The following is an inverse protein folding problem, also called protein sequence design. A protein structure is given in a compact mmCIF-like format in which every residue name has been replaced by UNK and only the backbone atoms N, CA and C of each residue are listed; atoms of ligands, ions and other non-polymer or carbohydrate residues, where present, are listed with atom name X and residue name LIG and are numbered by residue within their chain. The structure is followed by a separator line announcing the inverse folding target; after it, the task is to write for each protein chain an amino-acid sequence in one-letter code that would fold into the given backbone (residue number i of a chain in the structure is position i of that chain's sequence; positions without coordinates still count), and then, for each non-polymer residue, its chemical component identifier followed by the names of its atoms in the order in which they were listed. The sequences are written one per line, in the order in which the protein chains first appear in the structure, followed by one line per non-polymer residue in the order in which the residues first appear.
data_IF_017218360621
#
_entry.id   IF_017218360621
#
_cell.length_a   1.000
_cell.length_b   1.000
_cell.length_c   1.000
_cell.angle_alpha   90.00
_cell.angle_beta   90.00
_cell.angle_gamma   90.00
#
_symmetry.space_group_name_H-M   'P 1'
#
loop_
_entity.id
_entity.type
_entity.pdbx_description
1 polymer ?
#
# COMPACT_ATOMS: atom_id res chain seq x y z
N UNK A 1 10.48 17.60 15.68
CA UNK A 1 10.76 16.49 15.06
C UNK A 1 9.00 17.13 14.14
N UNK A 2 8.60 17.14 14.21
CA UNK A 2 6.69 17.45 14.05
C UNK A 2 6.50 18.58 12.91
N UNK A 3 7.42 19.83 13.59
CA UNK A 3 7.57 20.98 12.40
C UNK A 3 8.23 20.68 11.21
N UNK A 4 8.86 19.83 10.59
CA UNK A 4 10.31 19.62 10.05
C UNK A 4 9.26 18.67 9.09
N UNK A 5 8.55 17.67 9.60
CA UNK A 5 7.46 16.87 8.73
C UNK A 5 6.51 17.94 8.16
N UNK A 6 5.67 18.37 8.85
CA UNK A 6 4.37 19.48 8.23
C UNK A 6 4.94 20.68 7.13
N UNK A 7 6.13 20.74 7.50
CA UNK A 7 7.04 21.99 5.98
C UNK A 7 7.03 20.77 5.05
N UNK A 8 7.76 19.91 4.90
CA UNK A 8 7.76 18.46 3.68
C UNK A 8 6.00 18.78 3.22
N UNK A 9 5.35 18.34 3.50
CA UNK A 9 4.56 17.81 3.33
C UNK A 9 3.67 18.78 2.59
N UNK A 10 3.82 20.82 3.06
CA UNK A 10 3.50 21.66 2.38
C UNK A 10 4.23 22.15 1.49
N UNK A 11 5.47 21.48 1.23
CA UNK A 11 6.73 21.75 0.12
C UNK A 11 5.80 20.42 -1.00
N UNK A 12 5.77 19.51 -0.46
CA UNK A 12 4.95 17.95 -1.67
C UNK A 12 3.86 19.22 -2.46
N UNK A 13 2.71 19.23 -2.04
CA UNK A 13 1.50 19.77 -1.59
C UNK A 13 1.40 21.01 -2.92
N UNK A 14 2.16 21.65 -2.50
CA UNK A 14 2.63 22.33 -3.67
C UNK A 14 3.46 22.46 -4.49
N UNK A 15 4.04 21.28 -5.13
CA UNK A 15 4.86 20.58 -5.94
C UNK A 15 4.00 19.75 -6.93
N UNK A 16 2.74 19.24 -6.17
CA UNK A 16 1.92 18.69 -7.47
C UNK A 16 1.48 20.00 -8.33
N UNK A 17 1.22 18.74 -9.30
CA UNK A 17 0.73 19.50 -10.74
C UNK A 17 -0.39 18.34 -11.09
N UNK A 18 -1.59 19.10 -11.65
CA UNK A 18 -2.49 18.12 -12.22
C UNK A 18 -2.09 17.02 -13.04
N UNK A 19 -2.39 16.22 -13.42
CA UNK A 19 -1.95 15.00 -14.43
C UNK A 19 -1.85 14.15 -14.10
N UNK A 20 -2.74 12.70 -15.15
CA UNK A 20 -3.29 11.54 -14.50
C UNK A 20 -3.29 10.81 -15.20
N UNK A 21 -2.41 9.95 -14.89
CA UNK A 21 -2.59 8.20 -16.16
C UNK A 21 -3.51 7.54 -15.27
N UNK A 22 -3.84 6.17 -15.96
CA UNK A 22 -4.44 4.87 -15.65
C UNK A 22 -3.61 4.27 -14.90
N UNK A 23 -3.69 2.98 -14.02
CA UNK A 23 -3.05 1.79 -13.50
C UNK A 23 -1.91 1.31 -14.81
N UNK A 24 -2.86 0.88 -16.15
CA UNK A 24 -2.69 0.31 -16.99
C UNK A 24 -1.08 1.27 -17.51
N UNK A 25 -1.37 2.14 -18.16
CA UNK A 25 -0.67 3.17 -18.30
C UNK A 25 0.39 3.14 -17.57
N UNK A 26 0.22 3.05 -15.53
CA UNK A 26 1.57 2.95 -15.19
C UNK A 26 1.97 2.02 -15.38
N UNK A 27 1.57 1.16 -15.33
CA UNK A 27 2.25 -0.33 -15.65
C UNK A 27 3.04 -0.50 -16.64
N UNK A 28 2.66 -0.14 -17.78
CA UNK A 28 3.84 0.05 -19.19
C UNK A 28 4.56 1.05 -18.62
N UNK A 29 4.68 2.22 -17.92
CA UNK A 29 5.52 3.05 -17.81
C UNK A 29 6.47 2.64 -16.50
N UNK A 30 6.21 1.23 -16.07
CA UNK A 30 7.06 0.76 -14.80
C UNK A 30 7.68 -0.41 -15.63
N UNK A 31 7.38 -0.91 -16.80
CA UNK A 31 7.86 -1.91 -17.27
C UNK A 31 9.22 -1.34 -18.65
N UNK A 32 8.37 -0.84 -18.95
CA UNK A 32 9.28 0.22 -20.03
C UNK A 32 10.43 0.95 -19.68
N UNK A 33 10.59 1.45 -18.58
CA UNK A 33 11.42 2.62 -17.85
C UNK A 33 12.33 2.38 -17.12
N UNK A 34 11.46 1.63 -16.28
CA UNK A 34 12.74 0.71 -15.15
C UNK A 34 13.06 -0.86 -15.23
N UNK A 35 12.28 -1.22 -16.43
CA UNK A 35 12.20 -2.71 -16.97
C UNK A 35 11.70 -3.49 -15.57
N UNK A 36 11.05 -3.11 -14.82
CA UNK A 36 9.69 -3.97 -13.98
C UNK A 36 9.41 -5.21 -14.58
N UNK A 37 9.37 -6.44 -13.97
CA UNK A 37 8.95 -7.77 -14.27
C UNK A 37 7.62 -8.04 -13.28
N UNK A 38 6.37 -8.35 -14.15
CA UNK A 38 5.62 -8.82 -13.36
C UNK A 38 5.42 -10.13 -12.73
N UNK A 39 5.40 -10.50 -11.58
CA UNK A 39 5.48 -11.41 -10.50
C UNK A 39 4.64 -12.33 -10.83
N UNK A 40 4.98 -13.69 -10.65
CA UNK A 40 3.35 -14.61 -10.59
C UNK A 40 3.91 -15.54 -9.29
N UNK A 41 3.17 -16.35 -9.32
CA UNK A 41 3.54 -17.15 -7.82
C UNK A 41 4.24 -18.21 -7.26
N UNK A 42 5.44 -18.14 -8.53
CA UNK A 42 6.66 -18.84 -8.31
C UNK A 42 7.83 -17.62 -7.53
N UNK A 43 7.58 -16.27 -7.62
CA UNK A 43 8.08 -15.80 -6.45
C UNK A 43 7.76 -15.73 -4.55
N UNK A 44 8.69 -16.09 -4.21
CA UNK A 44 8.70 -16.92 -3.11
C UNK A 44 7.64 -16.24 -2.09
N UNK A 45 7.59 -15.13 -2.37
CA UNK A 45 6.63 -13.79 -1.45
C UNK A 45 5.26 -13.52 -1.90
N UNK A 46 5.06 -14.06 -3.18
CA UNK A 46 3.93 -13.67 -3.94
C UNK A 46 2.23 -14.30 -3.02
N UNK A 47 2.30 -15.15 -2.44
CA UNK A 47 1.20 -15.57 -1.67
C UNK A 47 1.47 -14.89 -0.66
N UNK A 48 1.71 -14.37 0.23
CA UNK A 48 2.09 -13.87 1.57
C UNK A 48 1.34 -12.27 0.83
N UNK A 49 1.97 -11.41 0.11
CA UNK A 49 1.44 -10.17 -0.77
C UNK A 49 0.19 -9.98 -0.98
N UNK A 50 -0.51 -11.14 -2.12
CA UNK A 50 -1.74 -11.40 -2.45
C UNK A 50 -2.44 -11.65 -0.89
N UNK A 51 -2.23 -12.50 0.34
CA UNK A 51 -2.89 -12.51 1.08
C UNK A 51 -3.11 -11.15 1.69
N UNK A 52 -2.15 -10.33 1.96
CA UNK A 52 -2.15 -9.41 2.50
C UNK A 52 -2.94 -8.31 1.93
N UNK A 53 -2.99 -7.93 0.54
CA UNK A 53 -3.23 -7.02 0.26
C UNK A 53 -5.14 -7.36 0.37
N UNK A 54 -5.68 -8.57 0.24
CA UNK A 54 -7.03 -9.08 0.78
C UNK A 54 -7.53 -8.89 1.84
N UNK A 55 -6.56 -9.11 2.43
CA UNK A 55 -6.82 -8.50 4.31
C UNK A 55 -7.09 -7.36 4.59
N UNK A 56 -6.35 -5.96 3.83
CA UNK A 56 -6.38 -4.88 4.17
C UNK A 56 -7.53 -4.24 3.38
N UNK A 57 -8.07 -5.26 2.24
CA UNK A 57 -9.29 -4.79 1.73
C UNK A 57 -10.24 -5.26 2.68
N UNK A 58 -10.28 -6.63 3.01
CA UNK A 58 -11.44 -6.76 4.35
C UNK A 58 -11.69 -5.89 5.29
N UNK A 59 -10.74 -5.02 5.45
CA UNK A 59 -10.54 -4.79 6.95
C UNK A 59 -11.06 -3.08 6.13
N UNK A 60 -10.65 -2.95 5.30
CA UNK A 60 -11.49 -1.27 4.34
C UNK A 60 -12.92 -1.30 3.64
N UNK A 61 -13.33 -2.52 3.37
CA UNK A 61 -14.73 -2.62 2.80
C UNK A 61 -15.66 -3.78 3.64
N UNK A 62 -15.60 -4.51 4.41
CA UNK A 62 -15.83 -5.88 4.98
C UNK A 62 -15.59 -6.28 6.26
N UNK A 63 -15.56 -4.59 7.17
CA UNK A 63 -15.33 -5.00 8.36
C UNK A 63 -16.23 -5.73 9.30
N UNK A 64 -17.64 -5.87 8.58
CA UNK A 64 -19.12 -6.49 9.04
C UNK A 64 -18.77 -7.64 9.37
N UNK A 65 -17.81 -8.50 8.33
CA UNK A 65 -17.76 -10.10 8.46
C UNK A 65 -16.21 -10.38 9.75
N UNK A 66 -15.96 -9.20 9.88
CA UNK A 66 -14.44 -9.63 10.98
C UNK A 66 -15.03 -9.62 12.29
N UNK A 67 -14.39 -10.40 12.82
CA UNK A 67 -14.79 -10.67 14.67
C UNK A 67 -13.82 -9.63 14.75
N UNK A 68 -14.53 -9.10 16.36
CA UNK A 68 -14.66 -7.37 16.99
C UNK A 68 -13.15 -7.60 17.26
N UNK A 69 -12.47 -6.08 16.91
CA UNK A 69 -11.28 -5.81 17.24
C UNK A 69 -11.02 -5.93 18.95
N UNK A 70 -9.93 -5.90 19.54
CA UNK A 70 -9.17 -5.72 20.75
C UNK A 70 -9.85 -4.08 21.11
N UNK A 71 -10.04 -3.83 22.32
CA UNK A 71 -10.30 -2.61 22.26
C UNK A 71 -8.71 -1.93 22.65
N UNK A 72 -8.06 -0.76 22.07
CA UNK A 72 -7.22 -0.39 22.50
C UNK A 72 -6.67 -0.02 23.72
N UNK A 73 -5.58 -0.17 24.01
CA UNK A 73 -5.27 -0.32 25.95
C UNK A 73 -4.19 1.09 26.18
N UNK A 74 -4.41 1.70 27.22
CA UNK A 74 -2.67 2.43 27.88
C UNK A 74 -1.50 1.95 27.76
N UNK A 75 -0.87 1.51 27.04
CA UNK A 75 0.46 0.67 26.49
C UNK A 75 1.51 1.05 27.57
N UNK A 76 1.20 1.92 28.90
CA UNK A 76 2.10 2.09 30.14
C UNK A 76 2.33 0.62 30.98
N UNK A 77 1.28 -0.15 31.31
CA UNK A 77 1.28 -1.36 32.07
C UNK A 77 1.59 -2.58 30.76
N UNK A 78 3.03 -3.40 31.47
CA UNK A 78 3.49 -4.09 30.65
C UNK A 78 2.93 -5.49 30.27
N UNK A 79 1.66 -5.88 31.69
CA UNK A 79 1.16 -7.00 31.27
C UNK A 79 -0.29 -6.79 30.87
N UNK A 80 -0.65 -5.38 30.47
CA UNK A 80 -1.83 -5.30 30.06
C UNK A 80 -1.57 -5.48 28.40
N UNK A 81 -0.12 -5.13 28.04
CA UNK A 81 -0.02 -4.89 26.84
C UNK A 81 0.72 -6.25 26.28
N UNK A 82 1.39 -7.01 27.03
CA UNK A 82 1.39 -8.42 26.72
C UNK A 82 -0.38 -9.20 26.66
N UNK A 83 -1.01 -9.07 27.27
CA UNK A 83 -2.47 -9.70 27.13
C UNK A 83 -2.96 -9.26 25.49
N UNK A 84 -3.14 -7.85 25.59
CA UNK A 84 -3.69 -7.07 24.16
C UNK A 84 -2.93 -7.46 23.06
N UNK A 85 -1.13 -8.01 23.46
CA UNK A 85 -0.82 -8.42 22.08
C UNK A 85 -1.04 -9.97 21.73
N UNK A 86 -1.36 -10.66 22.64
CA UNK A 86 -2.07 -11.86 22.42
C UNK A 86 -3.42 -11.86 21.70
N UNK A 87 -4.23 -10.86 22.47
CA UNK A 87 -5.79 -10.86 21.85
C UNK A 87 -5.83 -10.08 20.32
N UNK A 88 -4.53 -9.19 20.03
CA UNK A 88 -4.76 -8.98 18.65
C UNK A 88 -4.13 -10.08 17.52
N UNK A 89 -3.15 -11.11 18.21
CA UNK A 89 -2.88 -12.06 17.61
C UNK A 89 -3.91 -13.19 17.35
N UNK A 90 -4.79 -13.34 17.78
CA UNK A 90 -5.95 -14.33 17.84
C UNK A 90 -6.93 -13.72 17.11
N UNK A 91 -7.16 -12.33 17.34
CA UNK A 91 -7.91 -11.62 16.61
C UNK A 91 -7.37 -11.59 14.85
N UNK A 92 -6.16 -11.34 14.55
CA UNK A 92 -5.75 -11.39 13.29
C UNK A 92 -5.91 -12.77 12.56
N UNK A 93 -5.41 -13.16 13.41
CA UNK A 93 -5.59 -15.58 13.20
C UNK A 93 -6.79 -15.70 12.74
N UNK A 94 -7.85 -15.49 13.07
CA UNK A 94 -9.26 -15.48 13.31
C UNK A 94 -10.14 -14.49 11.78
N UNK A 95 -9.43 -13.14 11.94
CA UNK A 95 -10.06 -12.40 10.77
C UNK A 95 -9.33 -12.92 9.27
N UNK A 96 -8.12 -13.73 9.63
CA UNK A 96 -7.21 -13.90 8.02
C UNK A 96 -7.94 -15.12 7.81
N UNK A 97 -8.54 -16.02 8.59
CA UNK A 97 -9.32 -17.29 8.41
C UNK A 97 -10.74 -16.76 7.75
N UNK A 98 -11.17 -15.94 8.01
CA UNK A 98 -12.36 -15.77 7.69
C UNK A 98 -12.52 -14.86 6.10
N UNK A 99 -11.38 -14.21 5.65
CA UNK A 99 -10.94 -13.12 4.88
C UNK A 99 -10.54 -14.60 3.51
N UNK A 100 -9.49 -15.46 3.41
CA UNK A 100 -8.99 -16.48 2.90
C UNK A 100 -10.34 -17.30 2.54
N UNK A 101 -11.53 -17.66 3.07
CA UNK A 101 -12.98 -18.00 2.67
C UNK A 101 -13.96 -17.09 1.86
N UNK A 102 -13.47 -16.13 1.92
CA UNK A 102 -14.58 -15.11 1.21
C UNK A 102 -14.40 -15.21 0.02
N UNK A 103 -15.30 -15.20 -0.89
CA UNK A 103 -15.60 -15.47 -2.42
C UNK A 103 -15.39 -13.91 -3.33
N UNK A 104 -14.92 -14.07 -4.32
CA UNK A 104 -14.43 -13.21 -5.16
C UNK A 104 -15.52 -11.89 -5.35
N UNK A 105 -17.05 -12.47 -5.38
CA UNK A 105 -17.95 -11.90 -5.85
C UNK A 105 -18.33 -11.03 -4.08
N UNK A 106 -17.64 -11.35 -3.19
CA UNK A 106 -17.62 -10.53 -1.76
C UNK A 106 -16.39 -9.71 -1.58
N UNK A 107 -15.67 -9.80 -2.18
CA UNK A 107 -14.28 -9.35 -2.09
C UNK A 107 -13.60 -9.58 -3.54
N UNK A 108 -13.85 -8.21 -4.57
CA UNK A 108 -13.21 -8.65 -5.71
C UNK A 108 -12.27 -7.83 -5.62
N UNK A 109 -11.03 -8.61 -6.21
CA UNK A 109 -9.41 -8.07 -6.31
C UNK A 109 -9.21 -8.17 -7.95
N UNK A 110 -8.15 -7.41 -8.33
CA UNK A 110 -7.90 -7.85 -9.00
C UNK A 110 -6.08 -7.21 -9.06
N UNK A 111 -5.18 -8.31 -8.63
CA UNK A 111 -4.15 -8.02 -7.80
C UNK A 111 -2.74 -8.33 -8.40
N UNK A 112 -1.72 -7.04 -8.64
CA UNK A 112 -0.51 -7.81 -9.54
C UNK A 112 0.45 -7.38 -8.75
N UNK A 113 1.98 -7.50 -8.99
CA UNK A 113 2.81 -7.40 -8.39
C UNK A 113 4.01 -7.36 -9.52
N UNK A 114 5.13 -6.44 -9.27
CA UNK A 114 6.02 -6.05 -10.39
C UNK A 114 6.96 -5.99 -9.70
N UNK A 115 8.10 -6.37 -9.72
CA UNK A 115 9.24 -6.40 -9.19
C UNK A 115 10.60 -5.76 -10.20
N UNK A 116 11.17 -4.89 -8.98
CA UNK A 116 12.91 -4.32 -9.89
C UNK A 116 13.88 -5.05 -9.10
N UNK A 117 14.83 -5.94 -9.20
CA UNK A 117 16.17 -6.41 -8.90
C UNK A 117 17.21 -6.13 -9.38
N UNK A 118 17.55 -5.58 -8.44
CA UNK A 118 19.54 -5.07 -8.34
C UNK A 118 20.29 -6.03 -8.29
N UNK A 119 19.75 -7.19 -7.39
CA UNK A 119 20.59 -7.99 -7.04
C UNK A 119 21.45 -7.44 -5.61
N UNK A 120 22.53 -7.11 -5.53
CA UNK A 120 22.90 -6.35 -4.29
C UNK A 120 22.89 -5.03 -3.89
N UNK A 121 22.48 -4.31 -4.50
CA UNK A 121 22.20 -3.27 -5.13
C UNK A 121 20.46 -3.26 -4.35
N UNK A 122 20.13 -4.29 -4.01
CA UNK A 122 18.55 -4.40 -3.50
C UNK A 122 17.00 -4.24 -4.44
N UNK A 123 15.91 -3.85 -3.77
CA UNK A 123 15.25 -4.93 -5.15
C UNK A 123 13.81 -3.65 -4.23
N UNK A 124 12.58 -3.55 -5.33
CA UNK A 124 11.66 -3.02 -5.12
C UNK A 124 10.26 -3.70 -5.70
N UNK A 125 9.24 -3.55 -4.93
CA UNK A 125 7.91 -4.19 -5.13
C UNK A 125 7.38 -3.39 -5.10
N UNK A 126 6.12 -3.11 -6.23
CA UNK A 126 4.64 -2.98 -6.33
C UNK A 126 3.84 -3.76 -6.48
N UNK A 127 3.04 -3.19 -5.47
CA UNK A 127 1.79 -4.38 -5.39
C UNK A 127 0.53 -3.03 -6.12
N UNK A 128 -0.01 -3.75 -6.92
CA UNK A 128 -1.19 -2.81 -7.60
C UNK A 128 -2.44 -3.67 -6.89
N UNK A 129 -3.47 -2.88 -7.12
CA UNK A 129 -5.07 -3.60 -6.83
C UNK A 129 -5.75 -2.51 -7.84
N UNK A 130 -6.54 -3.36 -8.90
CA UNK A 130 -6.88 -2.32 -10.24
C UNK A 130 -8.17 -1.80 -9.97
N UNK A 131 -9.34 -2.23 -9.41
CA UNK A 131 -10.56 -1.82 -8.99
C UNK A 131 -10.67 -0.89 -8.30
N UNK A 132 -9.53 -0.62 -7.15
CA UNK A 132 -9.90 0.59 -6.35
C UNK A 132 -8.69 1.27 -6.48
N UNK A 133 -7.56 1.51 -7.56
CA UNK A 133 -6.61 1.86 -8.09
C UNK A 133 -5.91 2.28 -6.71
N UNK A 134 -5.61 1.26 -5.78
CA UNK A 134 -4.26 1.37 -5.01
C UNK A 134 -2.87 0.89 -5.54
N UNK A 135 -2.02 1.57 -5.19
CA UNK A 135 -0.30 1.79 -5.65
C UNK A 135 0.25 1.33 -3.78
N UNK A 136 0.80 0.19 -3.28
CA UNK A 136 1.77 0.11 -2.75
C UNK A 136 3.35 -0.32 -2.94
N UNK A 137 4.07 0.24 -2.25
CA UNK A 137 5.33 -0.04 -2.52
C UNK A 137 6.28 -0.36 -1.38
N UNK A 138 7.12 -1.12 -1.85
CA UNK A 138 8.22 -1.83 -0.54
C UNK A 138 9.73 -1.61 -1.30
N UNK A 139 10.88 -1.23 -0.46
CA UNK A 139 12.06 -1.47 -1.53
C UNK A 139 13.08 -1.66 -0.46
N UNK A 140 13.93 -2.27 -1.01
CA UNK A 140 15.40 -2.13 0.23
C UNK A 140 16.63 -1.92 -0.57
N UNK A 141 17.95 -1.06 -0.22
CA UNK A 141 18.66 -0.32 -1.00
C UNK A 141 18.65 1.02 -1.10
N UNK A 142 19.20 1.67 -2.18
CA UNK A 142 19.61 3.19 -2.54
C UNK A 142 18.53 3.26 -3.98
N UNK A 143 18.11 4.91 -3.90
CA UNK A 143 18.36 5.06 -5.03
C UNK A 143 16.92 4.91 -5.41
N UNK A 144 16.18 3.38 -4.79
CA UNK A 144 14.37 3.28 -5.04
C UNK A 144 13.73 4.08 -4.36
N UNK A 145 13.44 5.39 -3.82
CA UNK A 145 12.92 6.01 -3.49
C UNK A 145 12.64 6.90 -4.26
N UNK A 146 13.57 7.81 -5.44
CA UNK A 146 13.53 8.58 -6.25
C UNK A 146 12.49 7.22 -7.40
N UNK A 147 12.58 5.81 -7.71
CA UNK A 147 11.68 5.36 -8.70
C UNK A 147 10.01 5.62 -7.91
N UNK A 148 10.31 5.21 -7.15
CA UNK A 148 9.14 5.32 -5.81
C UNK A 148 8.39 7.20 -5.82
N UNK A 149 9.08 7.55 -6.06
CA UNK A 149 8.19 9.51 -6.58
C UNK A 149 7.98 9.25 -7.61
N UNK A 150 8.99 8.89 -8.53
CA UNK A 150 8.53 9.01 -10.13
C UNK A 150 7.28 8.31 -10.51
N UNK A 151 7.21 6.98 -10.07
CA UNK A 151 6.08 5.96 -10.20
C UNK A 151 4.73 7.20 -9.75
N UNK A 152 4.82 7.15 -8.68
CA UNK A 152 3.56 8.10 -8.06
C UNK A 152 3.36 9.51 -8.64
N UNK A 153 4.13 10.43 -9.13
CA UNK A 153 3.88 11.11 -9.92
C UNK A 153 3.48 10.83 -11.64
N UNK A 154 3.85 9.88 -11.62
CA UNK A 154 3.50 9.33 -13.20
C UNK A 154 2.12 8.94 -13.29
N UNK A 155 1.64 8.03 -12.17
CA UNK A 155 0.17 7.86 -11.77
C UNK A 155 -0.56 9.29 -11.35
N UNK A 156 -0.08 9.97 -11.01
CA UNK A 156 -0.31 11.54 -10.81
C UNK A 156 -1.42 11.63 -10.18
N UNK A 157 -2.82 12.45 -10.27
CA UNK A 157 -3.73 12.85 -9.83
C UNK A 157 -4.51 14.04 -10.49
N UNK A 158 -5.41 13.31 -10.60
CA UNK A 158 -6.83 14.73 -11.53
C UNK A 158 -6.35 15.99 -10.62
N UNK A 159 -7.69 17.37 -10.99
CA UNK A 159 -7.45 18.70 -10.18
C UNK A 159 -8.80 18.00 -9.18
N UNK A 160 -9.67 16.95 -9.79
CA UNK A 160 -10.79 16.67 -8.49
C UNK A 160 -10.20 15.92 -7.46
N UNK A 161 -8.90 15.27 -7.72
CA UNK A 161 -8.15 14.45 -6.49
C UNK A 161 -7.75 15.82 -5.66
N UNK A 162 -7.34 16.52 -6.16
CA UNK A 162 -6.36 17.76 -5.70
C UNK A 162 -7.57 18.49 -4.52
N UNK A 163 -8.58 19.04 -4.91
CA UNK A 163 -9.82 19.87 -5.00
C UNK A 163 -10.57 19.15 -3.42
N UNK A 164 -10.76 17.80 -3.41
CA UNK A 164 -11.53 16.46 -2.84
C UNK A 164 -10.57 15.90 -1.84
N UNK A 165 -9.26 16.13 -1.97
CA UNK A 165 -8.43 15.58 -0.72
C UNK A 165 -8.15 13.78 -0.82
N UNK A 166 -8.67 13.14 -2.36
CA UNK A 166 -8.64 11.66 -2.25
C UNK A 166 -7.72 11.34 -1.69
N UNK A 167 -7.65 9.78 -1.78
CA UNK A 167 -6.74 8.75 -0.94
C UNK A 167 -5.36 8.82 -2.24
N UNK A 168 -5.81 8.53 -3.43
CA UNK A 168 -4.81 9.49 -4.64
C UNK A 168 -3.92 10.45 -4.49
N UNK A 169 -4.75 11.80 -3.99
CA UNK A 169 -3.89 12.90 -3.80
C UNK A 169 -3.25 12.83 -2.25
N UNK A 170 -3.70 12.16 -1.38
CA UNK A 170 -2.90 12.08 0.05
C UNK A 170 -1.73 11.20 0.15
N UNK A 171 -1.58 9.83 -0.92
CA UNK A 171 -0.69 9.00 -1.23
C UNK A 171 0.51 9.48 -1.49
N UNK A 172 -0.01 10.81 -2.75
CA UNK A 172 1.52 11.24 -3.38
C UNK A 172 1.85 12.17 -2.63
N UNK A 173 1.06 13.09 -1.97
CA UNK A 173 1.42 14.38 -0.82
C UNK A 173 3.08 13.16 0.20
N UNK A 174 1.93 12.22 0.42
CA UNK A 174 3.04 11.59 1.66
C UNK A 174 4.39 10.64 1.13
N UNK A 175 4.17 10.21 -0.38
CA UNK A 175 5.50 9.79 -0.98
C UNK A 175 6.57 10.60 -0.89
N UNK A 176 5.76 11.87 -1.15
CA UNK A 176 6.62 13.16 -1.96
C UNK A 176 7.09 13.62 -1.01
N UNK A 177 6.84 13.50 0.31
CA UNK A 177 7.07 14.37 1.91
C UNK A 177 8.40 13.78 2.37
N UNK A 178 8.34 12.07 2.10
CA UNK A 178 9.48 11.27 2.50
C UNK A 178 10.68 12.00 2.74
#
# INVERSE_FOLDING_TARGET
MIRKHQNRLKKAQKSIKPGTHTLEETICYMKEHYGMIEADDTYPLYEIYIRRMRFSLAQRERLDLLPKQPKIINFHDKEARDKWSQEIEEWEKQAEAIVEKLPQEVLNMDYHLFILDKGEDGSMQVELEMNRGLIETQYSGRGFGAIQKDVYRYYGVSEEDIANQTERHQNLVSILAQ
#
